data_IF_644445701298
#
_entry.id   IF_644445701298
#
_cell.length_a   1.000
_cell.length_b   1.000
_cell.length_c   1.000
_cell.angle_alpha   90.00
_cell.angle_beta   90.00
_cell.angle_gamma   90.00
#
_symmetry.space_group_name_H-M   'P 1'
#
loop_
_entity.id
_entity.type
_entity.pdbx_description
1 polymer ?
#
# COMPACT_ATOMS: atom_id res chain seq x y z
N UNK A 1 -17.70 9.84 23.49
CA UNK A 1 -16.36 9.87 24.62
C UNK A 1 -17.67 9.72 26.00
N UNK A 2 -17.02 8.80 26.93
CA UNK A 2 -17.89 8.10 27.57
C UNK A 2 -17.26 8.49 29.25
N UNK A 3 -17.73 8.43 30.02
CA UNK A 3 -16.98 8.78 31.54
C UNK A 3 -16.33 7.94 31.95
N UNK A 4 -15.33 8.14 32.81
CA UNK A 4 -14.36 7.58 33.13
C UNK A 4 -14.29 6.73 34.40
N UNK A 5 -14.81 5.82 34.64
CA UNK A 5 -14.59 5.63 36.03
C UNK A 5 -13.26 4.73 36.14
N UNK A 6 -12.62 4.35 37.55
CA UNK A 6 -11.28 4.13 38.12
C UNK A 6 -10.83 3.11 37.72
N UNK A 7 -11.63 2.25 36.88
CA UNK A 7 -11.36 0.54 35.99
C UNK A 7 -11.93 1.16 34.53
N UNK A 8 -12.62 1.77 34.14
CA UNK A 8 -12.07 1.77 32.58
C UNK A 8 -13.26 2.90 31.82
N UNK A 9 -13.51 2.77 30.42
CA UNK A 9 -14.52 4.03 30.18
C UNK A 9 -15.71 3.51 29.37
N UNK A 10 -17.05 3.66 29.58
CA UNK A 10 -18.32 3.94 28.75
C UNK A 10 -18.43 4.62 27.78
N UNK A 11 -18.79 3.67 26.67
CA UNK A 11 -18.97 4.41 25.24
C UNK A 11 -20.16 5.19 25.56
N UNK A 12 -19.88 6.11 24.67
CA UNK A 12 -21.73 6.44 24.08
C UNK A 12 -22.64 5.37 23.64
N UNK A 13 -23.66 5.84 23.52
CA UNK A 13 -24.88 4.34 23.02
C UNK A 13 -24.46 4.75 21.48
N UNK A 14 -24.10 5.30 21.01
CA UNK A 14 -24.05 5.00 19.17
C UNK A 14 -22.44 4.63 19.12
N UNK A 15 -21.33 4.26 20.13
CA UNK A 15 -20.31 3.92 20.08
C UNK A 15 -20.57 2.42 20.04
N UNK A 16 -21.59 2.01 21.35
CA UNK A 16 -21.99 0.85 21.50
C UNK A 16 -22.96 0.15 20.42
N UNK A 17 -23.53 0.84 19.76
CA UNK A 17 -24.39 0.47 18.57
C UNK A 17 -23.35 0.00 17.17
N UNK A 18 -22.36 0.76 16.98
CA UNK A 18 -21.57 0.69 15.80
C UNK A 18 -20.60 -0.73 16.36
N UNK A 19 -20.36 -0.93 17.82
CA UNK A 19 -18.94 -1.82 17.78
C UNK A 19 -19.84 -3.06 17.82
N UNK A 20 -21.28 -3.05 18.41
CA UNK A 20 -21.91 -4.49 18.20
C UNK A 20 -22.75 -4.64 16.22
N UNK A 21 -22.43 -3.95 15.72
CA UNK A 21 -22.98 -3.67 14.41
C UNK A 21 -22.27 -5.55 13.25
N UNK A 22 -23.17 -5.45 12.26
CA UNK A 22 -22.62 -6.24 11.18
C UNK A 22 -21.42 -5.84 10.57
N UNK A 23 -21.76 -4.48 10.38
CA UNK A 23 -20.05 -3.33 10.02
C UNK A 23 -19.10 -4.07 10.45
N UNK A 24 -18.98 -3.97 11.69
CA UNK A 24 -17.69 -4.30 12.85
C UNK A 24 -17.52 -5.43 13.08
N UNK A 25 -18.41 -6.68 12.84
CA UNK A 25 -18.31 -8.19 13.27
C UNK A 25 -18.22 -8.61 11.80
N UNK A 26 -19.04 -8.12 10.66
CA UNK A 26 -19.08 -9.24 9.65
C UNK A 26 -17.87 -8.33 8.56
N UNK A 27 -18.36 -7.11 7.83
CA UNK A 27 -17.43 -6.45 7.11
C UNK A 27 -16.19 -6.20 7.04
N UNK A 28 -15.97 -5.68 8.46
CA UNK A 28 -14.61 -5.38 8.35
C UNK A 28 -13.68 -6.47 8.37
N UNK A 29 -13.79 -7.18 9.46
CA UNK A 29 -13.00 -8.74 8.95
C UNK A 29 -13.10 -8.92 7.47
N UNK A 30 -14.01 -9.30 6.68
CA UNK A 30 -14.35 -9.96 5.40
C UNK A 30 -13.23 -9.14 4.89
N UNK A 31 -12.99 -7.59 4.99
CA UNK A 31 -12.12 -6.93 3.83
C UNK A 31 -10.83 -7.09 4.79
N UNK A 32 -10.75 -7.45 5.70
CA UNK A 32 -9.18 -8.01 6.38
C UNK A 32 -9.03 -9.08 5.57
N UNK A 33 -9.50 -10.53 5.76
CA UNK A 33 -9.48 -11.69 5.48
C UNK A 33 -9.22 -11.31 3.53
N UNK A 34 -9.76 -10.30 2.33
CA UNK A 34 -8.98 -10.33 1.35
C UNK A 34 -7.86 -9.75 1.55
N UNK A 35 -7.49 -8.65 2.62
CA UNK A 35 -6.09 -7.76 2.14
C UNK A 35 -5.02 -9.01 3.22
N UNK A 36 -4.94 -9.99 3.44
CA UNK A 36 -4.22 -11.18 3.98
C UNK A 36 -4.07 -11.84 2.98
N UNK A 37 -5.29 -12.55 2.37
CA UNK A 37 -5.42 -13.65 1.39
C UNK A 37 -4.33 -13.21 -0.06
N UNK A 38 -4.96 -11.90 -0.30
CA UNK A 38 -3.97 -11.35 -1.78
C UNK A 38 -3.09 -10.50 -1.50
N UNK A 39 -3.33 -9.54 -0.40
CA UNK A 39 -2.12 -9.21 0.17
C UNK A 39 -0.87 -9.80 0.65
N UNK A 40 -0.79 -10.90 1.03
CA UNK A 40 0.68 -11.58 1.54
C UNK A 40 0.87 -12.33 0.54
N UNK A 41 0.60 -13.02 -0.29
CA UNK A 41 1.29 -13.65 -1.63
C UNK A 41 1.99 -12.77 -2.20
N UNK A 42 1.29 -11.61 -2.95
CA UNK A 42 1.27 -10.87 -4.06
C UNK A 42 2.50 -9.96 -3.51
N UNK A 43 2.56 -9.53 -2.36
CA UNK A 43 3.62 -8.58 -1.94
C UNK A 43 4.89 -9.19 -1.60
N UNK A 44 5.06 -10.45 -1.40
CA UNK A 44 5.64 -11.68 -1.00
C UNK A 44 6.45 -11.93 -2.14
N UNK A 45 5.63 -12.17 -3.55
CA UNK A 45 6.08 -12.50 -4.52
C UNK A 45 6.64 -10.99 -5.84
N UNK A 46 6.41 -10.18 -5.13
CA UNK A 46 6.90 -8.67 -5.64
C UNK A 46 8.12 -8.80 -5.13
N UNK A 47 8.57 -8.72 -3.69
CA UNK A 47 10.19 -9.25 -2.79
C UNK A 47 10.99 -9.68 -3.61
N UNK A 48 10.17 -10.98 -4.00
CA UNK A 48 11.36 -12.14 -4.48
C UNK A 48 11.61 -11.44 -5.80
N UNK A 49 11.03 -11.22 -6.41
CA UNK A 49 10.82 -10.34 -8.18
C UNK A 49 12.26 -9.43 -8.00
N UNK A 50 11.88 -8.37 -7.36
CA UNK A 50 12.79 -7.41 -7.15
C UNK A 50 13.54 -7.19 -6.52
N UNK A 51 13.92 -8.47 -5.31
CA UNK A 51 15.48 -8.47 -4.51
C UNK A 51 15.95 -9.57 -5.62
N UNK A 52 15.73 -11.02 -6.11
CA UNK A 52 16.47 -11.72 -6.59
C UNK A 52 15.89 -12.29 -7.99
N UNK A 53 15.08 -11.62 -8.59
CA UNK A 53 15.07 -12.07 -10.31
C UNK A 53 15.43 -10.28 -11.11
N UNK A 54 15.87 -9.32 -10.53
CA UNK A 54 15.75 -8.12 -10.80
C UNK A 54 17.15 -7.84 -11.09
N UNK A 55 17.97 -8.39 -12.63
CA UNK A 55 19.62 -8.27 -12.49
C UNK A 55 19.90 -6.74 -12.42
N UNK A 56 19.53 -5.47 -13.17
CA UNK A 56 19.59 -4.31 -13.17
C UNK A 56 18.56 -3.71 -12.20
N UNK A 57 18.88 -3.09 -11.01
CA UNK A 57 18.21 -2.44 -10.20
C UNK A 57 18.33 -1.10 -10.74
N UNK A 58 16.87 -0.96 -11.27
CA UNK A 58 16.09 0.61 -11.39
C UNK A 58 15.39 1.31 -10.41
N UNK A 59 15.90 2.51 -10.03
CA UNK A 59 15.42 3.32 -9.05
C UNK A 59 13.96 3.23 -8.98
N UNK A 60 13.03 2.71 -9.56
CA UNK A 60 12.00 2.52 -9.31
C UNK A 60 12.20 1.09 -8.58
N UNK A 61 12.27 0.08 -8.80
CA UNK A 61 12.42 -0.99 -8.40
C UNK A 61 13.05 -0.93 -6.79
N UNK A 62 13.92 0.09 -6.17
CA UNK A 62 14.00 0.00 -5.37
C UNK A 62 12.85 0.75 -3.94
N UNK A 63 12.06 1.45 -4.70
CA UNK A 63 10.94 1.78 -4.38
C UNK A 63 9.76 1.08 -3.87
N UNK A 64 9.74 0.42 -5.70
CA UNK A 64 8.30 -0.55 -5.20
C UNK A 64 8.70 -1.86 -4.16
N UNK A 65 10.33 -2.30 -4.17
CA UNK A 65 10.46 -3.26 -3.09
C UNK A 65 10.38 -2.70 -1.49
N UNK A 66 10.66 -1.24 -1.14
CA UNK A 66 10.25 -0.70 0.02
C UNK A 66 8.83 -1.02 0.03
N UNK A 67 8.07 -0.13 -1.08
CA UNK A 67 6.51 -0.13 -0.55
C UNK A 67 5.57 -1.78 -0.24
N UNK A 68 6.38 -2.64 -1.15
CA UNK A 68 6.27 -4.53 -1.15
C UNK A 68 6.31 -4.74 0.39
N UNK A 69 7.61 -4.36 0.82
CA UNK A 69 7.87 -4.71 2.58
C UNK A 69 7.08 -4.09 3.35
N UNK A 70 6.99 -2.49 3.34
CA UNK A 70 5.67 -2.12 4.08
C UNK A 70 4.23 -2.73 4.46
N UNK A 71 3.83 -3.11 3.00
CA UNK A 71 2.80 -3.79 3.04
C UNK A 71 2.56 -5.36 3.92
N UNK A 72 4.22 -5.99 3.43
CA UNK A 72 4.22 -6.95 4.03
C UNK A 72 4.29 -7.18 5.72
N UNK A 73 5.00 -6.11 6.32
CA UNK A 73 4.98 -5.83 7.49
C UNK A 73 3.99 -5.28 8.23
N UNK A 74 3.17 -5.11 7.68
CA UNK A 74 1.30 -5.16 7.83
C UNK A 74 0.75 -6.00 7.81
N UNK A 75 0.62 -6.94 7.09
CA UNK A 75 -0.39 -7.61 6.63
C UNK A 75 -0.27 -9.23 7.17
N UNK A 76 0.98 -9.40 7.80
CA UNK A 76 1.69 -10.64 9.06
C UNK A 76 1.02 -10.24 10.26
N UNK A 77 0.69 -8.86 10.08
CA UNK A 77 -0.77 -8.71 11.48
C UNK A 77 -1.66 -8.78 11.32
N UNK A 78 -2.58 -8.49 10.68
CA UNK A 78 -3.98 -9.17 10.27
C UNK A 78 -4.29 -9.92 10.61
N UNK A 79 -3.74 -11.04 10.62
CA UNK A 79 -4.90 -12.49 11.77
C UNK A 79 -5.66 -11.50 12.75
N UNK A 80 -4.32 -10.87 13.69
CA UNK A 80 -4.81 -10.84 14.96
C UNK A 80 -6.44 -9.69 14.56
N UNK A 81 -6.29 -8.69 13.45
CA UNK A 81 -7.22 -7.50 13.38
C UNK A 81 -8.98 -8.63 13.16
N UNK A 82 -8.27 -9.52 11.97
CA UNK A 82 -9.28 -10.41 11.71
C UNK A 82 -10.38 -10.57 12.91
N UNK A 83 -9.16 -11.96 13.83
CA UNK A 83 -9.83 -12.49 15.26
C UNK A 83 -10.50 -11.44 15.99
N UNK A 84 -9.79 -10.16 16.18
CA UNK A 84 -10.30 -9.30 16.85
C UNK A 84 -11.73 -8.78 16.78
N UNK A 85 -12.39 -8.50 15.33
CA UNK A 85 -13.22 -8.51 15.11
C UNK A 85 -13.95 -9.55 15.29
N UNK A 86 -13.43 -10.43 14.92
CA UNK A 86 -14.61 -11.88 15.17
C UNK A 86 -15.09 -11.98 16.25
N UNK A 87 -14.09 -11.93 17.44
CA UNK A 87 -14.76 -12.14 19.15
C UNK A 87 -15.40 -10.74 19.36
N UNK A 88 -16.04 -10.10 18.41
CA UNK A 88 -17.39 -9.05 18.75
C UNK A 88 -16.70 -7.90 19.49
N UNK A 89 -15.30 -7.22 18.72
CA UNK A 89 -14.23 -6.27 19.08
C UNK A 89 -14.00 -6.28 20.58
N UNK A 90 -13.36 -7.95 20.93
CA UNK A 90 -12.85 -7.75 22.47
C UNK A 90 -11.34 -8.38 21.79
N UNK A 91 -10.69 -7.21 22.25
CA UNK A 91 -8.92 -7.85 22.20
C UNK A 91 -8.34 -8.11 23.10
N UNK A 92 -8.37 -9.65 22.75
CA UNK A 92 -7.34 -10.42 23.64
C UNK A 92 -5.59 -10.53 23.92
N UNK A 93 -5.10 -9.91 22.98
CA UNK A 93 -3.82 -10.12 23.27
C UNK A 93 -2.91 -8.72 23.81
N UNK A 94 -3.90 -8.51 24.96
CA UNK A 94 -2.86 -7.77 25.47
C UNK A 94 -2.75 -6.35 24.92
N UNK A 95 -2.00 -5.10 25.69
CA UNK A 95 -1.51 -4.00 25.17
C UNK A 95 -0.54 -3.70 24.59
N UNK A 96 0.79 -4.77 24.71
CA UNK A 96 1.73 -4.57 23.97
C UNK A 96 1.65 -5.00 22.34
N UNK A 97 1.02 -5.96 22.05
CA UNK A 97 0.15 -6.66 20.56
C UNK A 97 -0.72 -5.82 20.01
N UNK A 98 -1.45 -5.16 20.65
CA UNK A 98 -2.31 -3.83 20.15
C UNK A 98 -1.62 -2.45 19.63
N UNK A 99 -0.41 -2.37 20.70
CA UNK A 99 0.37 -1.12 20.00
C UNK A 99 1.19 -1.41 18.96
N UNK A 100 1.73 -2.56 18.50
CA UNK A 100 2.44 -3.05 18.09
C UNK A 100 1.71 -2.54 16.55
N UNK A 101 0.48 -3.78 16.67
CA UNK A 101 -0.69 -3.93 15.62
C UNK A 101 -0.87 -2.34 15.14
N UNK A 102 -1.25 -1.43 15.71
CA UNK A 102 -1.33 -0.33 15.83
C UNK A 102 -0.39 0.70 14.73
N UNK A 103 1.08 0.50 14.89
CA UNK A 103 2.01 1.20 14.84
C UNK A 103 2.58 0.73 13.19
N UNK A 104 2.01 -0.88 13.40
CA UNK A 104 2.78 -1.44 11.91
C UNK A 104 1.57 -0.92 11.06
N UNK A 105 0.08 -0.51 11.60
CA UNK A 105 -1.08 -0.16 10.34
C UNK A 105 -0.18 0.83 10.09
N UNK A 106 0.24 2.11 10.54
CA UNK A 106 0.11 3.56 10.24
C UNK A 106 1.53 3.53 9.74
N UNK A 107 2.82 2.67 10.23
CA UNK A 107 3.60 2.63 9.35
C UNK A 107 3.59 2.46 8.03
N UNK A 108 2.81 1.65 7.67
CA UNK A 108 2.19 0.87 5.92
C UNK A 108 1.71 1.91 5.38
N UNK A 109 0.75 2.77 6.10
CA UNK A 109 -0.12 3.78 5.32
C UNK A 109 1.04 5.16 5.34
N UNK A 110 2.03 5.07 5.73
CA UNK A 110 2.45 6.40 5.73
C UNK A 110 3.85 5.56 4.72
N UNK A 111 4.26 5.20 5.12
CA UNK A 111 5.84 4.39 4.09
C UNK A 111 4.94 4.12 2.54
N UNK A 112 3.79 3.55 2.26
CA UNK A 112 2.75 3.40 1.08
C UNK A 112 3.15 5.21 0.49
N UNK A 113 2.19 6.02 1.10
CA UNK A 113 2.34 7.40 1.01
C UNK A 113 3.77 8.31 0.12
N UNK A 114 4.31 7.45 1.49
CA UNK A 114 5.99 8.44 0.93
C UNK A 114 6.67 7.40 -0.79
N UNK A 115 6.43 6.53 -0.60
CA UNK A 115 7.02 5.76 -1.86
C UNK A 115 6.28 5.55 -3.14
N UNK A 116 4.85 5.36 -2.84
CA UNK A 116 4.33 6.16 -4.10
C UNK A 116 4.80 7.57 -4.68
N UNK A 117 4.75 8.09 -3.72
CA UNK A 117 5.71 9.97 -3.87
C UNK A 117 6.57 9.71 -4.97
N UNK A 118 7.58 8.63 -4.03
CA UNK A 118 8.90 8.52 -4.60
C UNK A 118 8.81 8.32 -5.91
N UNK A 119 8.19 6.89 -6.41
CA UNK A 119 7.67 6.62 -7.51
C UNK A 119 7.24 7.38 -8.49
N UNK A 120 6.34 8.64 -8.10
CA UNK A 120 5.63 9.80 -9.33
C UNK A 120 6.61 10.72 -9.53
N UNK A 121 7.90 10.95 -8.59
CA UNK A 121 8.51 12.12 -8.85
C UNK A 121 9.72 11.41 -9.66
N UNK A 122 9.94 9.86 -9.67
CA UNK A 122 10.85 9.28 -10.33
C UNK A 122 10.49 9.04 -11.72
N UNK A 123 9.06 9.02 -12.11
CA UNK A 123 8.65 9.02 -13.20
C UNK A 123 8.67 10.36 -13.63
N UNK A 124 8.60 11.14 -13.39
CA UNK A 124 8.30 13.21 -13.71
C UNK A 124 9.75 13.13 -14.39
N UNK A 125 10.69 12.48 -13.77
CA UNK A 125 12.07 12.38 -14.47
C UNK A 125 12.74 11.56 -15.55
N UNK A 126 11.54 10.64 -15.50
CA UNK A 126 12.31 9.68 -16.47
C UNK A 126 11.63 10.02 -17.77
N UNK A 127 10.31 10.53 -17.60
CA UNK A 127 9.24 11.05 -18.90
C UNK A 127 10.14 12.36 -18.78
N UNK A 128 10.23 13.41 -18.36
CA UNK A 128 10.98 14.77 -19.14
C UNK A 128 12.56 14.85 -18.97
N UNK A 129 13.25 14.27 -18.21
CA UNK A 129 14.67 14.33 -18.25
C UNK A 129 15.21 13.10 -18.63
N UNK A 130 14.79 12.29 -20.03
CA UNK A 130 15.37 10.80 -19.90
C UNK A 130 16.92 10.87 -19.96
N UNK A 131 17.75 11.58 -20.83
CA UNK A 131 18.95 11.74 -20.85
C UNK A 131 19.66 11.38 -19.07
N UNK A 132 19.18 12.29 -18.46
CA UNK A 132 19.41 12.75 -16.99
C UNK A 132 19.12 11.70 -16.12
N UNK A 133 17.49 11.10 -16.14
CA UNK A 133 17.29 9.86 -15.94
C UNK A 133 18.11 8.32 -15.97
N UNK A 134 19.08 7.94 -16.87
CA UNK A 134 19.31 7.26 -17.29
C UNK A 134 20.68 6.98 -16.78
N UNK A 135 21.12 8.23 -16.47
CA UNK A 135 23.03 7.94 -16.10
C UNK A 135 22.71 8.21 -14.33
N UNK A 136 21.15 8.56 -13.65
CA UNK A 136 21.06 8.32 -12.30
C UNK A 136 21.77 7.06 -11.74
N UNK A 137 22.45 7.46 -10.49
CA UNK A 137 23.09 6.59 -9.35
C UNK A 137 22.41 5.94 -8.57
N UNK A 138 22.15 4.64 -8.10
CA UNK A 138 21.30 3.83 -7.31
C UNK A 138 21.68 4.35 -5.57
N UNK A 139 22.66 4.88 -5.81
CA UNK A 139 22.64 5.42 -4.26
C UNK A 139 21.71 6.54 -3.30
N UNK A 140 20.83 7.28 -4.59
CA UNK A 140 20.05 8.05 -3.93
C UNK A 140 18.98 7.54 -3.87
N UNK A 141 18.20 6.73 -4.36
CA UNK A 141 17.43 5.93 -4.23
C UNK A 141 16.76 5.09 -3.12
N UNK A 142 17.96 4.65 -2.80
CA UNK A 142 18.33 3.88 -1.14
C UNK A 142 18.79 4.80 -0.08
N UNK A 143 19.36 5.63 -0.53
CA UNK A 143 19.60 7.04 0.49
C UNK A 143 18.08 7.43 0.48
N UNK A 144 17.17 7.80 -0.11
CA UNK A 144 15.89 8.24 0.30
C UNK A 144 15.16 7.19 0.46
N UNK A 145 15.12 5.94 0.07
CA UNK A 145 14.08 4.75 1.18
C UNK A 145 14.54 4.81 2.75
N UNK A 146 16.27 4.86 3.50
CA UNK A 146 16.42 4.27 4.48
C UNK A 146 16.18 5.48 5.01
N UNK A 147 15.75 7.09 4.67
CA UNK A 147 15.23 8.24 5.35
C UNK A 147 13.94 7.82 5.32
N UNK A 148 13.36 7.70 4.28
CA UNK A 148 11.66 7.41 4.81
C UNK A 148 11.31 6.29 5.67
N UNK A 149 12.28 4.95 5.66
CA UNK A 149 11.64 4.44 7.18
C UNK A 149 12.29 5.06 8.25
N UNK A 150 13.06 5.55 8.68
CA UNK A 150 13.67 6.23 9.96
C UNK A 150 12.64 7.32 10.16
N UNK A 151 12.22 8.07 8.91
CA UNK A 151 10.88 9.39 9.60
C UNK A 151 9.65 8.85 9.64
N UNK A 152 9.26 7.58 9.35
CA UNK A 152 8.15 7.04 9.31
C UNK A 152 8.59 6.42 10.88
N UNK A 153 9.11 5.64 11.23
CA UNK A 153 9.66 5.14 12.46
C UNK A 153 9.56 5.66 13.87
N UNK A 154 10.20 7.13 13.49
CA UNK A 154 9.90 8.08 14.12
C UNK A 154 8.80 9.10 14.58
N UNK A 155 7.74 9.03 13.64
CA UNK A 155 6.67 9.50 13.70
C UNK A 155 5.43 8.71 14.17
N UNK A 156 5.95 7.07 14.23
CA UNK A 156 5.16 6.62 14.90
C UNK A 156 5.25 5.99 16.17
N UNK A 157 6.86 6.70 16.85
CA UNK A 157 6.68 6.56 18.08
C UNK A 157 5.68 6.77 19.28
N UNK A 158 4.88 7.61 19.10
CA UNK A 158 4.03 8.25 20.18
C UNK A 158 2.92 7.45 19.99
N UNK A 159 2.80 6.89 19.37
CA UNK A 159 1.89 5.55 19.01
C UNK A 159 2.17 4.56 20.29
N UNK A 160 3.39 3.99 20.95
CA UNK A 160 3.64 3.08 21.70
C UNK A 160 3.62 4.08 22.96
N UNK A 161 3.65 5.29 23.30
CA UNK A 161 3.37 5.69 24.35
C UNK A 161 2.56 5.80 25.31
N UNK A 162 1.41 5.77 24.50
CA UNK A 162 0.11 6.07 25.10
C UNK A 162 -0.63 4.67 25.13
N UNK A 163 -1.48 4.17 26.09
CA UNK A 163 -2.52 3.10 25.95
C UNK A 163 -3.38 3.33 24.71
N UNK A 164 -3.39 2.19 23.26
CA UNK A 164 -4.43 2.13 22.44
C UNK A 164 -5.16 1.17 23.01
N UNK A 165 -5.56 0.09 24.08
CA UNK A 165 -6.13 -0.86 25.08
C UNK A 165 -7.03 -0.48 25.27
N UNK A 166 -8.35 -0.43 25.24
CA UNK A 166 -9.34 0.48 26.47
C UNK A 166 -10.42 -0.38 26.93
N UNK A 167 -10.39 -0.95 27.93
CA UNK A 167 -11.71 -1.39 28.45
C UNK A 167 -12.97 -1.03 28.74
N UNK A 168 -14.03 -1.29 27.99
CA UNK A 168 -15.15 -0.65 28.02
C UNK A 168 -15.75 -1.26 28.73
N UNK A 169 -16.75 -0.68 30.01
CA UNK A 169 -17.51 -1.38 30.81
C UNK A 169 -18.85 -1.51 31.15
N UNK A 170 -19.50 -0.88 30.22
CA UNK A 170 -21.07 -1.03 29.43
C UNK A 170 -20.74 -1.79 28.61
N UNK A 171 -20.31 -3.19 28.28
CA UNK A 171 -20.98 -3.71 27.47
C UNK A 171 -20.79 -5.07 28.64
N UNK A 172 -21.87 -6.16 28.19
CA UNK A 172 -21.69 -7.72 29.22
C UNK A 172 -21.95 -8.46 28.45
N UNK A 173 -20.62 -9.51 28.36
CA UNK A 173 -19.56 -9.18 29.06
C UNK A 173 -18.57 -7.85 28.86
N UNK A 174 -17.80 -7.38 29.26
CA UNK A 174 -16.82 -6.46 29.36
C UNK A 174 -15.58 -6.69 27.99
N UNK A 175 -15.48 -6.09 27.59
CA UNK A 175 -14.35 -5.65 26.30
C UNK A 175 -14.02 -4.88 26.68
N UNK A 176 -12.72 -5.56 25.82
CA UNK A 176 -10.90 -4.38 25.68
C UNK A 176 -11.20 -4.24 24.13
N UNK A 177 -10.90 -3.12 23.54
CA UNK A 177 -10.74 -2.69 22.80
C UNK A 177 -9.68 -1.73 22.27
N UNK A 178 -9.00 -2.44 20.76
CA UNK A 178 -7.91 -1.55 20.46
C UNK A 178 -7.69 -0.46 19.59
N UNK A 179 -7.41 0.59 19.61
CA UNK A 179 -7.13 1.82 18.80
C UNK A 179 -8.69 2.09 18.27
N UNK A 180 -10.10 1.85 19.14
CA UNK A 180 -11.24 1.85 18.09
C UNK A 180 -11.53 3.03 19.35
N UNK A 181 -11.42 3.09 20.60
CA UNK A 181 -11.71 4.15 21.47
C UNK A 181 -10.39 4.71 21.83
N UNK A 182 -10.36 6.70 22.47
CA UNK A 182 -9.55 6.88 22.71
C UNK A 182 -10.40 7.51 24.15
N UNK A 183 -9.08 7.55 25.20
CA UNK A 183 -9.68 7.94 26.31
C UNK A 183 -9.56 9.71 26.59
N UNK A 184 -9.98 9.77 26.83
CA UNK A 184 -10.39 11.65 27.58
C UNK A 184 -9.38 12.38 27.72
N UNK A 185 -8.17 11.21 28.68
CA UNK A 185 -7.21 12.86 29.01
C UNK A 185 -5.69 12.62 28.02
N UNK A 186 -6.30 11.38 27.13
CA UNK A 186 -5.13 11.01 25.79
C UNK A 186 -6.16 12.12 24.66
N UNK A 187 -7.25 12.43 24.48
CA UNK A 187 -7.62 12.88 23.41
C UNK A 187 -6.92 13.93 22.79
N UNK A 188 -6.45 15.14 23.80
CA UNK A 188 -6.11 16.30 22.73
C UNK A 188 -4.44 15.96 22.49
N UNK A 189 -3.57 15.00 23.05
CA UNK A 189 -2.15 15.03 22.55
C UNK A 189 -3.13 13.55 21.36
N UNK A 190 -3.45 13.06 21.39
CA UNK A 190 -4.12 12.27 20.26
C UNK A 190 -4.45 12.87 18.66
N UNK A 191 -5.64 13.49 19.32
CA UNK A 191 -5.68 14.33 18.19
C UNK A 191 -4.57 15.69 17.60
N UNK A 192 -3.92 16.06 18.22
CA UNK A 192 -2.56 16.80 17.87
C UNK A 192 -1.37 16.09 16.55
N UNK A 193 -1.79 14.90 17.34
CA UNK A 193 -0.98 13.89 16.87
C UNK A 193 -1.44 13.69 15.07
N UNK A 194 -2.71 13.36 15.58
CA UNK A 194 -3.37 12.69 13.94
C UNK A 194 -3.71 13.36 13.12
N UNK A 195 -3.81 14.99 13.70
CA UNK A 195 -4.35 16.57 12.45
C UNK A 195 -2.88 16.86 11.93
N UNK A 196 -1.49 16.20 13.07
CA UNK A 196 -0.21 16.49 12.13
C UNK A 196 0.33 16.22 11.07
N UNK A 197 0.19 14.56 11.82
CA UNK A 197 0.41 13.11 10.86
C UNK A 197 -0.33 13.57 9.11
N UNK A 198 -1.69 13.53 9.55
CA UNK A 198 -3.05 13.56 8.41
C UNK A 198 -2.80 14.42 7.78
N UNK A 199 -1.97 15.70 7.99
CA UNK A 199 -1.99 16.79 7.03
C UNK A 199 -0.98 17.04 6.25
N UNK A 200 0.24 16.86 7.68
CA UNK A 200 2.10 16.88 6.70
C UNK A 200 2.21 15.42 6.07
N UNK A 201 1.68 14.39 6.64
CA UNK A 201 1.61 13.16 5.91
C UNK A 201 1.18 12.57 4.72
N UNK A 202 -0.10 13.36 4.53
CA UNK A 202 -1.03 12.84 3.31
C UNK A 202 -0.87 14.26 2.47
N UNK A 203 -1.17 15.00 3.04
CA UNK A 203 -1.41 16.24 2.01
C UNK A 203 -0.41 16.88 1.22
N UNK A 204 0.72 17.29 2.11
CA UNK A 204 1.68 17.23 1.51
C UNK A 204 2.69 16.18 0.28
N UNK A 205 2.47 15.00 0.63
CA UNK A 205 2.65 14.11 -0.78
C UNK A 205 2.17 14.14 -1.35
N UNK A 206 0.67 14.35 -1.36
CA UNK A 206 -0.67 14.25 -2.27
C UNK A 206 -0.19 15.27 -3.51
N UNK A 207 0.44 16.78 -2.98
CA UNK A 207 0.29 17.60 -3.66
C UNK A 207 1.69 17.44 -4.43
N UNK A 208 2.96 16.83 -4.16
CA UNK A 208 3.96 16.87 -4.77
C UNK A 208 3.58 15.37 -5.90
N UNK A 209 2.55 14.46 -5.86
CA UNK A 209 2.16 13.66 -6.69
C UNK A 209 1.42 14.24 -7.53
N UNK A 210 0.25 14.93 -7.10
CA UNK A 210 -0.34 15.99 -8.58
C UNK A 210 0.47 17.05 -9.14
N UNK A 211 1.26 17.31 -8.36
CA UNK A 211 2.42 18.57 -9.44
C UNK A 211 3.32 17.62 -10.53
N UNK A 212 3.25 16.65 -10.20
CA UNK A 212 4.34 15.95 -10.48
C UNK A 212 3.48 15.02 -12.14
N UNK A 213 2.67 14.92 -11.85
CA UNK A 213 1.44 14.66 -12.65
C UNK A 213 1.39 15.28 -14.18
N UNK A 214 0.77 16.47 -13.30
CA UNK A 214 0.41 18.35 -13.79
C UNK A 214 1.98 18.23 -15.23
N UNK A 215 3.04 18.53 -14.72
CA UNK A 215 4.52 18.41 -15.13
C UNK A 215 4.68 17.44 -16.32
N UNK A 216 3.85 16.07 -16.20
CA UNK A 216 4.27 15.34 -17.01
C UNK A 216 3.03 15.62 -18.10
N UNK A 217 2.22 16.06 -17.83
CA UNK A 217 1.19 16.11 -18.42
C UNK A 217 1.45 17.13 -19.73
N UNK A 218 2.12 17.97 -19.03
CA UNK A 218 2.62 19.26 -20.07
C UNK A 218 3.78 18.98 -20.53
N UNK A 219 4.79 18.22 -20.09
CA UNK A 219 6.04 17.64 -21.12
C UNK A 219 5.24 16.79 -22.04
N UNK A 220 4.24 15.69 -22.04
CA UNK A 220 4.20 15.13 -23.12
C UNK A 220 3.56 15.91 -24.30
N UNK A 221 2.61 17.37 -24.03
CA UNK A 221 1.82 18.27 -25.14
C UNK A 221 2.40 18.97 -25.91
N UNK A 222 4.04 19.35 -25.19
CA UNK A 222 5.10 19.83 -25.80
C UNK A 222 6.01 18.99 -26.73
N UNK A 223 6.44 17.55 -26.74
CA UNK A 223 6.77 16.64 -27.64
C UNK A 223 5.61 16.09 -28.72
N UNK A 224 5.32 16.16 -29.26
CA UNK A 224 4.30 16.20 -30.43
C UNK A 224 5.09 16.37 -31.52
N UNK A 225 6.42 15.84 -31.70
CA UNK A 225 7.05 16.30 -33.05
C UNK A 225 7.36 14.76 -33.74
N UNK A 226 7.77 13.11 -32.50
CA UNK A 226 7.60 11.93 -33.05
C UNK A 226 6.48 10.86 -32.55
N UNK A 227 5.89 10.71 -33.21
CA UNK A 227 4.67 9.12 -33.09
C UNK A 227 5.10 8.55 -32.40
N UNK A 228 5.99 7.49 -32.81
CA UNK A 228 6.72 6.39 -32.02
C UNK A 228 6.90 6.89 -30.30
N UNK A 229 7.65 7.78 -30.65
CA UNK A 229 8.27 8.54 -29.02
C UNK A 229 6.73 8.99 -28.24
N UNK A 230 5.84 9.79 -28.66
CA UNK A 230 4.76 10.40 -28.29
C UNK A 230 3.87 8.86 -27.47
N UNK A 231 3.22 7.84 -28.50
CA UNK A 231 3.11 6.21 -27.91
C UNK A 231 3.25 6.11 -26.96
N UNK A 232 4.84 6.15 -27.13
CA UNK A 232 5.43 5.91 -25.42
C UNK A 232 5.44 6.38 -24.33
N UNK A 233 5.86 7.50 -24.14
CA UNK A 233 5.23 8.82 -23.78
C UNK A 233 3.54 8.26 -22.90
N UNK A 234 2.84 8.44 -24.53
CA UNK A 234 1.64 8.38 -23.81
C UNK A 234 0.89 7.44 -22.85
N UNK A 235 1.14 6.36 -23.16
CA UNK A 235 1.26 4.83 -22.28
C UNK A 235 1.21 4.91 -20.68
N UNK A 236 2.86 5.77 -20.59
CA UNK A 236 3.52 6.05 -19.20
C UNK A 236 2.63 6.69 -18.40
N UNK A 237 2.16 7.79 -19.21
CA UNK A 237 1.28 8.81 -18.76
C UNK A 237 -0.01 8.65 -17.82
N UNK A 238 -0.54 7.34 -18.94
CA UNK A 238 -1.85 7.11 -18.55
C UNK A 238 -1.68 6.10 -17.20
N UNK A 239 -0.53 5.00 -17.53
CA UNK A 239 -0.17 4.55 -16.29
C UNK A 239 -0.20 4.90 -15.12
N UNK A 240 0.51 5.82 -15.19
CA UNK A 240 1.15 6.51 -14.04
C UNK A 240 -0.40 7.65 -13.44
N UNK A 241 -1.27 7.86 -14.02
CA UNK A 241 -2.86 8.27 -13.69
C UNK A 241 -3.71 7.20 -13.12
N UNK A 242 -3.71 6.43 -13.53
CA UNK A 242 -3.95 5.18 -12.88
C UNK A 242 -3.80 4.88 -11.53
N UNK A 243 -1.98 4.93 -11.25
CA UNK A 243 -1.90 4.64 -9.88
C UNK A 243 -2.07 6.11 -9.08
N UNK A 244 -1.99 7.10 -9.38
CA UNK A 244 -2.43 8.70 -8.99
C UNK A 244 -4.14 8.47 -8.42
N UNK A 245 -4.82 7.99 -9.18
CA UNK A 245 -6.41 7.70 -9.00
C UNK A 245 -7.00 6.91 -8.00
N UNK A 246 -5.60 5.46 -7.83
CA UNK A 246 -5.46 4.56 -6.88
C UNK A 246 -5.27 5.33 -5.67
N UNK A 247 -3.81 5.55 -5.78
CA UNK A 247 -3.69 6.60 -4.01
C UNK A 247 -4.49 7.57 -3.85
N UNK A 248 -5.51 8.34 -4.28
CA UNK A 248 -6.33 9.33 -4.10
C UNK A 248 -7.37 8.01 -3.74
N UNK A 249 -8.11 7.43 -4.13
CA UNK A 249 -9.07 6.81 -3.77
C UNK A 249 -9.02 5.92 -2.72
N UNK A 250 -7.83 5.11 -1.96
CA UNK A 250 -7.58 4.47 -1.09
C UNK A 250 -7.48 5.21 0.19
N UNK A 251 -6.30 6.96 -0.13
CA UNK A 251 -6.15 7.28 1.54
C UNK A 251 -6.81 8.34 1.66
N UNK A 252 -7.25 9.21 0.61
CA UNK A 252 -8.03 10.42 0.69
C UNK A 252 -9.00 10.34 1.64
N UNK A 253 -10.16 9.05 1.39
CA UNK A 253 -10.94 9.30 2.34
C UNK A 253 -10.73 9.06 3.12
N UNK A 254 -9.99 7.83 3.85
CA UNK A 254 -9.19 7.73 5.32
C UNK A 254 -8.77 9.02 6.00
N UNK A 255 -8.03 9.45 5.55
CA UNK A 255 -7.35 11.18 6.22
C UNK A 255 -8.12 12.42 6.11
N UNK A 256 -9.50 12.34 5.44
CA UNK A 256 -10.37 13.05 5.28
C UNK A 256 -10.98 12.95 6.44
N UNK A 257 -11.62 11.55 6.76
CA UNK A 257 -12.37 11.08 7.63
C UNK A 257 -11.30 11.25 9.44
N UNK A 258 -10.18 10.74 8.96
CA UNK A 258 -9.55 11.01 10.37
C UNK A 258 -9.61 12.45 10.94
N UNK A 259 -8.95 13.55 10.12
CA UNK A 259 -9.25 14.50 10.10
C UNK A 259 -10.78 15.22 11.16
N UNK A 260 -11.74 14.78 10.44
CA UNK A 260 -12.91 15.00 10.88
C UNK A 260 -13.32 14.62 11.87
N UNK A 261 -12.81 13.16 12.21
CA UNK A 261 -13.26 12.55 13.39
C UNK A 261 -12.32 13.21 14.61
N UNK A 262 -11.31 13.33 14.61
CA UNK A 262 -10.26 14.33 15.85
C UNK A 262 -11.00 15.56 15.82
N UNK A 263 -11.24 16.72 14.97
CA UNK A 263 -12.13 17.63 15.04
C UNK A 263 -13.39 17.74 15.44
N UNK A 264 -13.96 16.74 15.25
CA UNK A 264 -15.21 16.43 16.47
C UNK A 264 -15.14 16.16 17.31
N UNK A 265 -14.48 14.93 17.66
CA UNK A 265 -14.02 14.76 19.20
C UNK A 265 -13.43 15.81 19.85
N UNK A 266 -12.81 16.74 19.58
CA UNK A 266 -12.12 18.11 20.51
C UNK A 266 -13.11 19.19 20.43
N UNK A 267 -14.38 19.03 19.55
CA UNK A 267 -15.57 20.18 19.68
C UNK A 267 -16.51 19.60 20.69
N UNK A 268 -16.38 17.83 21.38
CA UNK A 268 -17.57 17.66 22.43
C UNK A 268 -18.75 16.80 21.61
N UNK A 269 -18.19 17.05 19.77
CA UNK A 269 -19.64 16.78 19.11
C UNK A 269 -19.95 15.28 19.09
N UNK A 270 -21.64 14.66 18.98
CA UNK A 270 -21.27 13.17 18.44
C UNK A 270 -20.83 13.31 16.77
N UNK A 271 -20.01 12.08 17.20
CA UNK A 271 -19.49 11.63 15.77
C UNK A 271 -19.96 10.76 15.03
N UNK A 272 -21.20 11.23 14.66
CA UNK A 272 -22.36 10.56 13.46
C UNK A 272 -21.85 9.75 12.56
N UNK A 273 -20.53 9.99 12.22
CA UNK A 273 -19.43 10.12 10.68
C UNK A 273 -18.67 9.02 11.02
N UNK A 274 -18.38 7.93 12.58
CA UNK A 274 -17.67 6.97 13.00
C UNK A 274 -17.90 5.86 12.36
N UNK A 275 -18.86 5.45 11.50
CA UNK A 275 -19.25 4.36 10.62
C UNK A 275 -18.75 4.51 9.36
N UNK A 276 -18.26 5.79 8.87
CA UNK A 276 -17.41 5.78 7.69
C UNK A 276 -16.20 6.26 7.88
N UNK A 277 -16.17 6.60 9.05
CA UNK A 277 -14.25 6.31 9.46
C UNK A 277 -13.93 5.03 9.29
N UNK A 278 -14.57 3.98 9.97
CA UNK A 278 -14.42 2.62 10.06
C UNK A 278 -14.52 1.56 8.65
N UNK A 279 -14.93 2.65 7.55
CA UNK A 279 -15.57 2.00 6.23
C UNK A 279 -14.03 2.55 5.28
N UNK A 280 -13.84 3.78 5.65
CA UNK A 280 -12.40 4.40 4.75
C UNK A 280 -11.23 3.76 5.57
N UNK A 281 -10.95 3.58 6.80
CA UNK A 281 -9.78 2.30 7.58
C UNK A 281 -9.55 1.35 6.73
N UNK A 282 -11.02 0.48 6.30
CA UNK A 282 -11.01 -0.79 5.41
C UNK A 282 -9.98 -0.37 3.80
N UNK A 283 -10.67 1.06 3.42
CA UNK A 283 -10.40 1.20 1.61
C UNK A 283 -9.14 1.22 2.03
N UNK A 284 -8.50 2.64 3.13
CA UNK A 284 -7.03 2.14 3.19
C UNK A 284 -6.09 1.29 3.25
N UNK A 285 -6.74 0.10 4.20
CA UNK A 285 -5.97 -1.15 4.27
C UNK A 285 -5.90 -1.83 3.10
N UNK A 286 -7.24 -1.55 2.17
CA UNK A 286 -7.29 -2.30 0.92
C UNK A 286 -5.75 -2.40 -0.03
N UNK A 287 -5.25 -0.35 0.01
CA UNK A 287 -3.82 -0.35 -0.81
C UNK A 287 -2.96 -1.53 -0.72
N UNK A 288 -2.68 -2.44 0.25
CA UNK A 288 -1.79 -3.28 0.19
C UNK A 288 -2.26 -4.44 -0.76
N UNK A 289 -3.80 -4.56 -1.20
CA UNK A 289 -4.18 -5.51 -2.12
C UNK A 289 -3.82 -5.07 -3.44
N UNK A 290 -3.58 -3.47 -3.73
CA UNK A 290 -3.87 -3.10 -4.93
C UNK A 290 -2.23 -2.29 -5.39
N UNK A 291 -1.49 -2.36 -4.44
CA UNK A 291 -0.16 -1.60 -4.92
C UNK A 291 1.09 -3.01 -6.08
N UNK A 292 0.63 -4.53 -5.49
CA UNK A 292 0.89 -5.35 -6.94
C UNK A 292 0.71 -5.04 -8.53
N UNK A 293 -0.84 -4.21 -8.56
CA UNK A 293 -1.17 -3.81 -9.91
C UNK A 293 -0.20 -2.42 -10.23
N UNK A 294 0.18 -1.73 -9.41
CA UNK A 294 0.60 -0.54 -9.50
C UNK A 294 2.37 -1.26 -9.94
N UNK A 295 3.09 -2.15 -9.23
CA UNK A 295 4.42 -2.99 -10.01
C UNK A 295 4.29 -3.40 -11.16
N UNK A 296 2.81 -4.19 -11.02
CA UNK A 296 2.76 -5.18 -12.80
C UNK A 296 2.42 -4.07 -13.82
N UNK A 297 2.10 -3.17 -13.61
CA UNK A 297 2.00 -1.81 -14.56
C UNK A 297 3.43 -0.98 -14.69
N UNK A 298 4.13 -0.37 -13.85
CA UNK A 298 4.82 0.64 -13.74
C UNK A 298 6.46 -0.82 -14.30
N UNK A 299 6.50 -1.65 -13.40
CA UNK A 299 7.76 -2.81 -14.10
C UNK A 299 7.47 -4.01 -14.82
N UNK A 300 8.65 -3.35 -15.97
CA UNK A 300 8.61 -4.39 -17.09
C UNK A 300 8.40 -5.76 -16.51
N UNK A 301 9.80 -5.81 -15.79
CA UNK A 301 10.82 -7.10 -15.00
C UNK A 301 9.64 -7.61 -14.48
N UNK A 302 8.82 -7.20 -13.21
CA UNK A 302 7.68 -7.52 -12.68
C UNK A 302 6.47 -8.24 -13.74
N UNK A 303 6.08 -7.60 -14.57
CA UNK A 303 4.90 -8.01 -15.41
C UNK A 303 5.67 -9.05 -16.15
N UNK A 304 6.88 -9.25 -16.95
CA UNK A 304 7.30 -10.47 -17.59
C UNK A 304 7.07 -11.54 -16.84
N UNK A 305 7.81 -11.56 -15.40
CA UNK A 305 7.73 -12.37 -14.27
C UNK A 305 6.60 -13.27 -14.44
N UNK A 306 5.50 -12.55 -13.80
CA UNK A 306 4.30 -12.63 -13.47
C UNK A 306 3.80 -13.93 -14.59
N UNK A 307 3.78 -12.90 -15.75
CA UNK A 307 3.40 -13.68 -16.65
C UNK A 307 3.44 -15.07 -17.28
N UNK A 308 4.76 -15.39 -16.78
CA UNK A 308 5.84 -16.51 -17.04
C UNK A 308 5.34 -17.35 -15.73
N UNK A 309 5.02 -17.34 -14.96
CA UNK A 309 4.66 -18.10 -13.55
C UNK A 309 3.51 -18.20 -14.08
N UNK A 310 2.41 -17.56 -14.57
CA UNK A 310 1.06 -17.68 -14.54
C UNK A 310 1.03 -18.39 -16.24
N UNK A 311 1.73 -18.69 -16.86
CA UNK A 311 1.98 -19.62 -18.45
C UNK A 311 2.94 -20.45 -18.11
N UNK A 312 2.94 -21.42 -17.01
CA UNK A 312 4.10 -21.98 -16.66
C UNK A 312 4.91 -22.35 -17.50
N UNK A 313 6.13 -20.92 -18.37
CA UNK A 313 6.90 -21.24 -19.27
C UNK A 313 8.00 -21.14 -18.41
N UNK A 314 8.76 -22.13 -18.31
CA UNK A 314 10.46 -23.12 -17.82
C UNK A 314 11.34 -21.79 -18.78
N UNK A 315 12.26 -21.21 -18.09
CA UNK A 315 13.08 -19.42 -18.28
C UNK A 315 14.21 -20.13 -19.24
N UNK A 316 14.00 -21.91 -19.81
CA UNK A 316 14.74 -22.46 -21.30
C UNK A 316 13.59 -21.87 -22.41
N UNK A 317 12.69 -22.02 -22.18
CA UNK A 317 11.83 -21.73 -23.51
C UNK A 317 11.32 -20.58 -23.60
N UNK A 318 11.62 -19.24 -22.32
CA UNK A 318 11.95 -17.95 -22.32
C UNK A 318 12.78 -16.92 -22.73
N UNK A 319 13.82 -18.13 -22.86
CA UNK A 319 15.23 -17.56 -23.56
C UNK A 319 15.84 -18.10 -25.00
N UNK A 320 14.81 -19.37 -25.48
CA UNK A 320 14.39 -19.76 -26.65
C UNK A 320 13.96 -18.69 -27.47
N UNK A 321 12.64 -18.60 -26.90
CA UNK A 321 12.23 -17.68 -27.51
C UNK A 321 12.59 -16.01 -28.14
N UNK A 322 12.96 -15.62 -26.82
CA UNK A 322 13.78 -14.26 -27.05
C UNK A 322 14.83 -14.54 -28.24
N UNK A 323 15.46 -15.42 -28.28
CA UNK A 323 16.29 -15.16 -29.08
C UNK A 323 15.72 -15.90 -30.69
N UNK A 324 14.60 -16.60 -30.98
CA UNK A 324 13.94 -16.61 -31.81
C UNK A 324 13.23 -15.37 -32.90
N UNK A 325 12.76 -14.67 -31.82
CA UNK A 325 12.50 -12.94 -32.16
C UNK A 325 13.34 -12.23 -32.62
N UNK A 326 15.02 -12.71 -32.53
CA UNK A 326 16.34 -11.74 -32.50
C UNK A 326 16.64 -11.66 -33.67
N UNK A 327 16.50 -13.16 -34.06
CA UNK A 327 17.01 -13.49 -35.52
C UNK A 327 16.37 -12.72 -36.55
N UNK A 328 17.34 -12.10 -37.19
CA UNK A 328 17.18 -11.63 -38.48
C UNK A 328 16.11 -12.56 -39.69
N UNK A 329 15.11 -12.20 -40.34
CA UNK A 329 14.09 -12.60 -41.35
C UNK A 329 14.96 -12.65 -42.47
N UNK A 330 16.26 -13.16 -42.70
CA UNK A 330 16.91 -13.65 -43.74
C UNK A 330 17.67 -14.89 -43.81
N UNK A 331 17.02 -16.23 -44.44
CA UNK A 331 17.89 -16.70 -45.42
C UNK A 331 16.68 -18.18 -45.92
N UNK A 332 16.67 -17.44 -47.17
CA UNK A 332 15.98 -18.58 -48.16
C UNK A 332 16.05 -19.96 -47.78
N UNK A 333 15.60 -20.87 -48.00
CA UNK A 333 15.39 -22.44 -48.17
C UNK A 333 16.34 -23.26 -48.22
N UNK A 334 16.70 -24.33 -47.44
CA UNK A 334 17.01 -25.31 -48.11
C UNK A 334 16.37 -26.64 -47.36
N UNK A 335 15.71 -27.76 -48.19
CA UNK A 335 15.20 -28.91 -47.46
C UNK A 335 16.30 -30.03 -47.00
N UNK A 336 15.51 -30.82 -46.03
CA UNK A 336 16.10 -31.59 -45.40
C UNK A 336 15.31 -32.45 -44.58
N UNK A 337 14.75 -33.63 -44.76
CA UNK A 337 14.05 -34.55 -43.37
C UNK A 337 14.30 -34.51 -42.34
N UNK A 338 12.67 -34.85 -41.81
CA UNK A 338 13.18 -34.58 -40.32
C UNK A 338 13.10 -35.74 -39.70
N UNK A 339 14.31 -36.29 -38.65
CA UNK A 339 14.93 -37.37 -37.67
C UNK A 339 13.62 -37.44 -36.39
N UNK A 340 12.87 -38.45 -36.33
CA UNK A 340 12.17 -38.58 -35.26
C UNK A 340 12.88 -38.76 -33.79
N UNK A 341 12.48 -38.37 -32.81
CA UNK A 341 13.16 -38.28 -31.33
C UNK A 341 12.06 -37.58 -30.33
N UNK A 342 11.91 -38.96 -29.70
CA UNK A 342 10.98 -38.78 -28.43
C UNK A 342 10.42 -37.66 -27.24
N UNK A 343 9.76 -37.22 -27.23
CA UNK A 343 8.42 -36.68 -26.21
C UNK A 343 8.65 -37.21 -24.98
N UNK A 344 9.61 -36.32 -23.95
CA UNK A 344 9.10 -36.72 -22.46
C UNK A 344 8.13 -35.19 -21.93
N UNK A 345 7.18 -35.71 -21.62
CA UNK A 345 5.72 -35.13 -20.79
C UNK A 345 6.68 -34.69 -19.48
N UNK A 346 6.58 -33.67 -18.99
CA UNK A 346 7.18 -33.22 -17.71
C UNK A 346 5.73 -32.33 -17.05
N UNK A 347 5.05 -33.02 -16.23
CA UNK A 347 4.02 -32.73 -15.33
C UNK A 347 4.73 -31.23 -14.40
N UNK A 348 3.63 -30.29 -14.46
CA UNK A 348 4.14 -29.16 -13.35
C UNK A 348 3.55 -29.60 -12.21
#
# INVERSE_FOLDING_TARGET
MGKINSDGVEVRSQYKEILSSHLTTIFVPIIYIIVFAVGLPTNAMAIWVFLFRTKKKHPSSIYMANLALADLLFVIWVPLKISYHFNGNNWIYGKGLCKVLVAFFYSNMYCSIAFITCISVQRYWAVVHPLSAQQRDNRIPVAVSITVWVVVWLITIPLYLYDQQVRITNFNPQIFTCNDVTRESWLKIAAGYFLTIGTLGFVVPAIVCIISYILMLKALRSSMTDAAITKKRRKAVVLMITVLVMFLVCFTPYNVMLLVHYILMLGGADNHLYRFYITTLCLASLNSCIDPFVYYFISKNFRDHVKNTFLCRSERTVKRMKVSFRAPKNSQEQHTTPKSGNTQSTEC
#
